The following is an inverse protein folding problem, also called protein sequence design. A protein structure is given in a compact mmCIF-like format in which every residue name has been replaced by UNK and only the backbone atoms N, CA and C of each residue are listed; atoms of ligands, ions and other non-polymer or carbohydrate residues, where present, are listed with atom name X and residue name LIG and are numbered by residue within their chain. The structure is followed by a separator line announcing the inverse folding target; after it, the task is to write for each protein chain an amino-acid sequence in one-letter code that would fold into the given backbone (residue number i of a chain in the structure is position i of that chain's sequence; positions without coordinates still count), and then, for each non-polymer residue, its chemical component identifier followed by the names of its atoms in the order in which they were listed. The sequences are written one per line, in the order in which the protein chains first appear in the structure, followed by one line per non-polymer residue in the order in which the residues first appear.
data_IF_077288743326
#
_entry.id   IF_077288743326
#
_cell.length_a   1.000
_cell.length_b   1.000
_cell.length_c   1.000
_cell.angle_alpha   90.00
_cell.angle_beta   90.00
_cell.angle_gamma   90.00
#
_symmetry.space_group_name_H-M   'P 1'
#
loop_
_entity.id
_entity.type
_entity.pdbx_description
1 polymer ?
#
# COMPACT_ATOMS: atom_id res chain seq x y z
N UNK A 1 33.61 -8.18 -7.39
CA UNK A 1 33.60 -9.46 -6.81
C UNK A 1 32.41 -10.11 -6.77
N UNK A 2 32.15 -11.66 -6.90
CA UNK A 2 31.12 -11.89 -6.52
C UNK A 2 30.19 -12.06 -5.30
N UNK A 3 29.58 -11.44 -4.23
CA UNK A 3 28.58 -11.36 -3.11
C UNK A 3 28.41 -12.56 -3.11
N UNK A 4 27.75 -13.17 -1.97
CA UNK A 4 27.43 -14.65 -1.89
C UNK A 4 25.74 -13.59 -1.69
N UNK A 5 25.13 -14.45 -2.15
CA UNK A 5 23.67 -14.17 -1.85
C UNK A 5 22.80 -14.16 -1.02
N UNK A 6 21.55 -13.99 -0.79
CA UNK A 6 20.84 -13.20 0.53
C UNK A 6 20.62 -14.75 1.28
N UNK A 7 20.45 -15.90 0.57
CA UNK A 7 20.26 -17.16 1.10
C UNK A 7 21.25 -18.10 1.81
N UNK A 8 22.46 -18.17 1.15
CA UNK A 8 23.40 -18.09 1.72
C UNK A 8 23.66 -17.37 3.35
N UNK A 9 23.80 -16.04 3.15
CA UNK A 9 23.53 -15.29 4.52
C UNK A 9 22.59 -15.69 5.32
N UNK A 10 21.73 -16.19 4.96
CA UNK A 10 20.58 -16.69 6.12
C UNK A 10 20.56 -17.58 6.71
N UNK A 11 21.24 -18.84 5.86
CA UNK A 11 21.89 -20.16 6.40
C UNK A 11 23.08 -19.68 7.12
N UNK A 12 23.98 -19.07 6.71
CA UNK A 12 25.08 -18.91 7.87
C UNK A 12 24.68 -18.00 9.22
N UNK A 13 23.56 -17.19 9.30
CA UNK A 13 23.30 -16.63 10.25
C UNK A 13 22.12 -17.93 11.37
N UNK A 14 21.51 -18.60 10.96
CA UNK A 14 20.93 -19.97 11.21
C UNK A 14 21.60 -21.20 11.94
N UNK A 15 23.36 -21.32 11.74
CA UNK A 15 24.11 -22.28 11.54
C UNK A 15 23.54 -23.39 11.40
N UNK A 16 23.17 -23.03 9.55
CA UNK A 16 22.55 -24.21 8.69
C UNK A 16 23.51 -24.98 7.84
N UNK A 17 24.91 -24.27 7.92
CA UNK A 17 25.85 -24.25 7.10
C UNK A 17 27.04 -25.06 7.56
N UNK A 18 27.95 -26.17 6.59
CA UNK A 18 28.94 -26.78 7.19
C UNK A 18 30.07 -25.80 7.65
N UNK A 19 30.71 -26.83 8.17
CA UNK A 19 31.96 -25.45 8.87
C UNK A 19 32.71 -25.02 7.85
N UNK A 20 33.55 -25.86 6.86
CA UNK A 20 33.76 -25.65 5.53
C UNK A 20 33.41 -24.38 5.15
N UNK A 21 32.08 -24.48 4.80
CA UNK A 21 30.96 -23.08 4.21
C UNK A 21 30.72 -21.64 5.22
N UNK A 22 30.60 -22.19 6.61
CA UNK A 22 31.11 -20.89 7.79
C UNK A 22 32.20 -20.39 7.73
N UNK A 23 33.50 -20.96 7.19
CA UNK A 23 34.23 -20.33 7.49
C UNK A 23 35.02 -19.66 6.44
N UNK A 24 34.28 -20.21 4.91
CA UNK A 24 34.48 -19.46 3.67
C UNK A 24 33.84 -17.65 3.84
N UNK A 25 32.12 -18.15 4.59
CA UNK A 25 31.45 -16.98 4.36
C UNK A 25 31.99 -15.96 5.26
N UNK A 26 32.78 -16.30 6.79
CA UNK A 26 33.97 -15.39 7.64
C UNK A 26 34.77 -14.75 6.79
N UNK A 27 35.43 -15.44 6.20
CA UNK A 27 37.01 -14.88 5.51
C UNK A 27 36.11 -13.97 4.17
N UNK A 28 35.09 -13.84 3.71
CA UNK A 28 34.70 -12.85 3.01
C UNK A 28 34.11 -11.43 3.78
N UNK A 29 33.65 -11.63 5.42
CA UNK A 29 33.06 -10.98 5.98
C UNK A 29 34.55 -9.89 6.34
N UNK A 30 35.53 -10.70 6.63
CA UNK A 30 36.99 -9.81 6.94
C UNK A 30 37.37 -8.56 5.37
N UNK A 31 37.06 -9.55 3.95
CA UNK A 31 37.76 -8.83 3.31
C UNK A 31 36.43 -7.65 2.28
N UNK A 32 35.22 -8.06 2.53
CA UNK A 32 33.93 -7.26 2.07
C UNK A 32 33.45 -6.25 3.23
N UNK A 33 33.35 -5.01 3.06
CA UNK A 33 32.65 -4.41 4.14
C UNK A 33 31.42 -3.94 3.94
N UNK A 34 30.77 -4.30 2.55
CA UNK A 34 28.82 -3.73 2.01
C UNK A 34 28.68 -4.93 2.86
N UNK A 35 29.11 -5.99 2.65
CA UNK A 35 28.95 -7.45 3.02
C UNK A 35 28.67 -7.49 5.01
N UNK A 36 29.87 -7.34 5.29
CA UNK A 36 29.49 -6.69 6.47
C UNK A 36 28.58 -5.86 7.08
N UNK A 37 28.22 -4.83 6.71
CA UNK A 37 27.28 -4.31 7.23
C UNK A 37 25.96 -4.24 7.35
N UNK A 38 25.91 -5.03 6.47
CA UNK A 38 24.55 -6.07 5.87
C UNK A 38 24.42 -7.47 6.95
N UNK A 39 25.18 -7.75 7.22
CA UNK A 39 25.27 -9.03 8.00
C UNK A 39 25.04 -8.38 9.30
N UNK A 40 26.16 -7.23 9.88
CA UNK A 40 25.90 -6.77 11.10
C UNK A 40 24.49 -6.34 11.72
N UNK A 41 23.63 -5.37 10.65
CA UNK A 41 22.35 -5.02 10.72
C UNK A 41 21.36 -6.15 11.04
N UNK A 42 21.42 -7.35 10.54
CA UNK A 42 20.46 -8.38 10.35
C UNK A 42 20.79 -9.10 11.63
N UNK A 43 21.88 -9.61 12.40
CA UNK A 43 22.44 -9.75 13.51
C UNK A 43 21.78 -8.92 14.35
N UNK A 44 22.07 -7.34 14.88
CA UNK A 44 21.85 -6.48 15.48
C UNK A 44 20.13 -6.51 15.69
N UNK A 45 19.22 -6.83 14.48
CA UNK A 45 18.06 -6.57 14.29
C UNK A 45 17.36 -8.13 15.21
N UNK A 46 18.21 -9.44 15.02
CA UNK A 46 18.19 -10.41 15.58
C UNK A 46 18.38 -10.70 17.06
N UNK A 47 19.36 -9.98 17.55
CA UNK A 47 19.04 -9.95 19.26
C UNK A 47 18.69 -8.86 20.03
N UNK A 48 18.14 -7.60 18.87
CA UNK A 48 17.10 -7.11 19.77
C UNK A 48 15.49 -7.81 19.49
N UNK A 49 15.06 -8.18 18.77
CA UNK A 49 14.25 -9.18 19.26
C UNK A 49 14.43 -10.66 20.24
N UNK A 50 15.59 -10.77 20.34
CA UNK A 50 15.89 -11.90 21.73
C UNK A 50 15.82 -11.37 22.58
N UNK A 51 16.22 -10.09 22.82
CA UNK A 51 16.29 -9.38 23.89
C UNK A 51 14.94 -9.11 24.69
N UNK A 52 13.74 -9.10 23.64
CA UNK A 52 12.08 -8.86 23.55
C UNK A 52 11.39 -10.19 24.35
N UNK A 53 12.45 -10.22 25.38
CA UNK A 53 11.48 -11.59 26.18
C UNK A 53 9.96 -11.04 27.05
N UNK A 54 8.62 -11.35 26.22
CA UNK A 54 7.65 -11.22 27.40
C UNK A 54 7.43 -11.28 28.11
N UNK A 55 6.97 -10.52 29.28
CA UNK A 55 7.42 -9.88 30.85
C UNK A 55 6.44 -11.47 31.73
N UNK A 56 7.13 -12.34 32.18
CA UNK A 56 6.86 -13.35 33.21
C UNK A 56 5.99 -12.84 33.88
N UNK A 57 4.34 -12.73 33.81
CA UNK A 57 3.48 -12.57 34.49
C UNK A 57 3.78 -13.06 35.65
N UNK A 58 4.26 -11.88 36.76
CA UNK A 58 4.65 -12.28 38.38
C UNK A 58 3.35 -12.50 38.75
N UNK A 59 3.22 -13.62 39.39
CA UNK A 59 1.61 -14.09 40.46
C UNK A 59 2.25 -13.44 40.91
N UNK A 60 1.24 -12.37 41.79
CA UNK A 60 1.04 -11.85 42.81
C UNK A 60 0.74 -12.51 44.07
N UNK A 61 1.58 -13.25 44.67
CA UNK A 61 1.01 -13.77 45.90
C UNK A 61 0.47 -12.85 46.62
N UNK A 62 -1.02 -12.86 46.91
CA UNK A 62 -1.22 -11.90 48.07
C UNK A 62 -1.34 -12.69 49.64
N UNK A 63 -0.49 -11.90 50.02
CA UNK A 63 0.03 -12.80 51.60
C UNK A 63 -1.25 -12.13 52.49
N UNK A 64 -2.39 -12.89 52.75
CA UNK A 64 -3.47 -12.90 53.04
C UNK A 64 -3.14 -13.09 54.67
N UNK A 65 -3.13 -12.06 55.48
CA UNK A 65 -2.80 -11.87 56.92
C UNK A 65 -4.37 -11.79 57.66
N UNK A 66 -4.84 -13.12 57.59
CA UNK A 66 -4.77 -13.01 59.69
C UNK A 66 -5.39 -14.91 59.59
N UNK A 67 -5.03 -15.81 58.97
CA UNK A 67 -5.01 -17.45 58.91
C UNK A 67 -3.95 -18.39 59.30
N UNK A 68 -2.72 -17.23 59.97
CA UNK A 68 -1.50 -17.93 60.80
C UNK A 68 -2.14 -19.00 61.87
N UNK A 69 -2.85 -18.04 62.76
CA UNK A 69 -2.83 -19.21 64.02
C UNK A 69 -3.48 -20.34 63.73
N UNK A 70 -4.10 -20.67 62.77
CA UNK A 70 -4.82 -22.14 62.19
C UNK A 70 -3.77 -22.99 61.65
N UNK A 71 -2.99 -22.22 60.87
CA UNK A 71 -1.74 -23.02 60.62
C UNK A 71 -1.10 -23.30 61.21
N UNK A 72 -1.00 -23.25 62.28
CA UNK A 72 -0.05 -23.45 63.16
C UNK A 72 -0.27 -25.20 64.20
N UNK A 73 -1.55 -25.21 63.91
CA UNK A 73 -2.29 -26.26 64.76
C UNK A 73 -1.95 -27.33 63.21
N UNK A 74 -2.59 -26.74 62.16
CA UNK A 74 -2.30 -27.78 60.79
C UNK A 74 -1.09 -28.04 60.40
N UNK A 75 -0.19 -27.61 61.13
CA UNK A 75 1.31 -27.84 61.08
C UNK A 75 1.91 -28.89 61.76
N UNK A 76 1.33 -28.59 63.44
CA UNK A 76 1.50 -29.91 64.38
C UNK A 76 1.12 -31.03 63.75
N UNK A 77 -0.24 -30.95 63.26
CA UNK A 77 -1.30 -32.83 62.71
C UNK A 77 -0.15 -33.01 61.77
N UNK A 78 0.09 -32.17 60.68
CA UNK A 78 0.33 -32.73 59.79
C UNK A 78 2.05 -33.21 59.65
N UNK A 79 3.00 -32.54 60.71
CA UNK A 79 4.05 -33.01 60.89
C UNK A 79 4.29 -34.06 61.71
N UNK A 80 3.17 -34.41 62.44
CA UNK A 80 3.03 -36.19 63.17
C UNK A 80 1.86 -36.77 62.06
N UNK A 81 1.63 -36.42 61.71
CA UNK A 81 1.05 -37.32 60.28
C UNK A 81 1.88 -37.56 59.34
N UNK A 82 2.92 -36.96 58.46
CA UNK A 82 4.02 -37.01 57.73
C UNK A 82 5.57 -37.60 58.35
N UNK A 83 5.24 -37.60 60.00
CA UNK A 83 6.61 -38.89 60.66
C UNK A 83 6.15 -39.94 60.84
N UNK A 84 4.73 -39.93 60.76
CA UNK A 84 4.54 -41.88 61.26
C UNK A 84 4.25 -41.87 59.69
N UNK A 85 3.48 -41.40 58.78
CA UNK A 85 3.38 -42.22 57.37
C UNK A 85 4.78 -42.31 56.91
N UNK A 86 5.77 -41.53 57.19
CA UNK A 86 7.31 -42.02 56.21
C UNK A 86 8.02 -43.30 57.29
N UNK A 87 7.51 -43.58 58.17
CA UNK A 87 7.96 -44.72 58.86
C UNK A 87 7.30 -46.10 58.24
N UNK A 88 6.27 -45.78 57.95
CA UNK A 88 5.49 -46.86 57.38
C UNK A 88 5.14 -47.12 55.95
N UNK A 89 5.49 -46.36 55.45
CA UNK A 89 5.30 -46.20 53.42
C UNK A 89 6.63 -47.64 53.44
N UNK A 90 6.15 -48.40 52.61
CA UNK A 90 6.58 -49.42 52.17
C UNK A 90 7.13 -48.76 50.85
N UNK A 91 8.55 -49.06 50.02
CA UNK A 91 8.70 -47.88 48.80
C UNK A 91 7.93 -48.22 48.15
N UNK A 92 6.66 -46.87 48.02
CA UNK A 92 6.42 -47.02 46.65
C UNK A 92 6.98 -46.78 45.63
N UNK A 93 7.13 -47.90 44.76
CA UNK A 93 7.59 -47.44 43.37
C UNK A 93 7.05 -46.28 42.31
N UNK A 94 7.76 -44.87 42.76
CA UNK A 94 7.44 -44.22 42.12
C UNK A 94 7.40 -43.72 40.82
N UNK A 95 8.12 -44.71 40.07
CA UNK A 95 8.14 -45.26 38.85
C UNK A 95 6.94 -45.64 38.31
N UNK A 96 6.47 -47.33 39.25
CA UNK A 96 5.04 -47.73 38.74
C UNK A 96 3.97 -46.35 38.43
N UNK A 97 3.89 -45.38 39.37
CA UNK A 97 2.74 -44.23 39.61
C UNK A 97 2.96 -43.38 38.56
N UNK A 98 4.31 -43.27 38.21
CA UNK A 98 4.51 -42.37 36.90
C UNK A 98 4.87 -42.98 35.57
N UNK A 99 4.68 -44.15 35.76
CA UNK A 99 4.24 -44.66 34.45
C UNK A 99 2.99 -45.15 34.09
N UNK A 100 1.87 -44.90 35.10
CA UNK A 100 0.78 -44.85 34.99
C UNK A 100 0.21 -43.26 34.71
N UNK A 101 0.18 -42.62 35.54
CA UNK A 101 -0.54 -41.54 35.52
C UNK A 101 0.66 -40.08 34.03
N UNK A 102 1.85 -40.52 33.86
CA UNK A 102 2.44 -39.90 33.14
C UNK A 102 1.71 -39.94 31.59
N UNK A 103 0.83 -40.72 30.87
CA UNK A 103 0.26 -40.90 29.63
C UNK A 103 -0.96 -40.07 29.71
N UNK A 104 -1.76 -40.71 30.52
CA UNK A 104 -2.87 -39.20 30.96
C UNK A 104 -2.56 -38.38 31.12
N UNK A 105 -2.32 -38.02 31.73
CA UNK A 105 -2.07 -36.38 32.28
C UNK A 105 -1.65 -35.71 30.96
N UNK A 106 -0.66 -36.13 30.24
CA UNK A 106 0.27 -35.92 29.00
C UNK A 106 -0.78 -35.34 27.81
N UNK A 107 -1.66 -36.90 27.72
CA UNK A 107 -2.99 -36.66 26.88
C UNK A 107 -4.26 -35.68 27.05
N UNK A 108 -4.58 -35.49 28.34
CA UNK A 108 -5.16 -33.97 28.48
C UNK A 108 -4.68 -33.04 28.46
N UNK A 109 -3.39 -32.70 28.89
CA UNK A 109 -2.76 -31.45 28.58
C UNK A 109 -2.75 -31.33 27.11
N UNK A 110 -2.45 -32.17 26.49
CA UNK A 110 -2.22 -31.85 24.57
C UNK A 110 -3.78 -31.78 23.70
N UNK A 111 -4.77 -32.33 24.72
CA UNK A 111 -6.32 -31.85 24.09
C UNK A 111 -6.42 -30.60 24.22
N UNK A 112 -5.89 -30.62 25.67
CA UNK A 112 -6.21 -28.58 26.24
C UNK A 112 -5.72 -27.70 25.67
N UNK A 113 -4.57 -27.67 24.74
CA UNK A 113 -3.41 -27.02 24.61
C UNK A 113 -3.60 -27.05 22.85
N UNK A 114 -4.16 -28.66 22.06
CA UNK A 114 -4.79 -28.28 21.01
C UNK A 114 -5.95 -27.87 20.63
N UNK A 115 -6.41 -27.58 21.76
CA UNK A 115 -8.02 -26.76 21.83
C UNK A 115 -8.00 -25.13 21.60
N UNK A 116 -6.95 -24.60 22.62
CA UNK A 116 -7.05 -23.47 23.17
C UNK A 116 -6.10 -22.62 21.97
N UNK A 117 -5.10 -24.01 21.31
CA UNK A 117 -4.83 -23.14 20.38
C UNK A 117 -5.38 -22.59 18.75
N UNK A 118 -6.56 -23.99 19.08
CA UNK A 118 -7.01 -23.97 17.87
C UNK A 118 -8.11 -22.59 17.93
N UNK A 119 -8.75 -22.43 19.15
CA UNK A 119 -9.68 -21.41 19.87
C UNK A 119 -8.30 -19.64 19.77
N UNK A 120 -7.58 -20.32 19.61
CA UNK A 120 -7.14 -18.97 19.92
C UNK A 120 -6.29 -18.25 18.27
N UNK A 121 -6.19 -19.58 17.18
CA UNK A 121 -5.53 -19.25 16.02
C UNK A 121 -7.41 -18.63 15.39
N UNK A 122 -8.33 -19.52 15.75
CA UNK A 122 -9.61 -18.93 14.51
C UNK A 122 -10.15 -17.47 15.37
N UNK A 123 -9.88 -17.03 16.21
CA UNK A 123 -10.19 -15.65 17.09
C UNK A 123 -8.81 -15.14 16.03
N UNK A 124 -7.75 -15.27 16.56
CA UNK A 124 -6.60 -14.67 15.57
C UNK A 124 -6.97 -14.55 13.86
N UNK A 125 -7.26 -15.31 13.39
CA UNK A 125 -7.71 -15.67 11.54
C UNK A 125 -9.37 -14.56 11.77
N UNK A 126 -10.46 -14.74 12.20
CA UNK A 126 -10.93 -13.88 12.08
C UNK A 126 -11.29 -12.09 12.43
N UNK A 127 -9.99 -11.99 13.14
CA UNK A 127 -10.21 -10.71 13.34
C UNK A 127 -8.95 -10.30 12.75
N UNK A 128 -8.05 -10.93 12.12
CA UNK A 128 -7.19 -10.56 10.64
C UNK A 128 -8.09 -10.38 10.15
N UNK A 129 -8.71 -11.89 9.25
CA UNK A 129 -9.50 -11.26 8.21
C UNK A 129 -10.41 -10.07 8.61
N UNK A 130 -11.24 -9.70 9.34
CA UNK A 130 -12.15 -8.45 9.45
C UNK A 130 -11.34 -7.36 9.63
N UNK A 131 -10.35 -6.92 10.18
CA UNK A 131 -9.44 -5.78 9.78
C UNK A 131 -9.32 -5.38 8.90
N UNK A 132 -8.83 -6.84 7.57
CA UNK A 132 -8.49 -6.65 6.42
C UNK A 132 -9.55 -6.57 5.52
N UNK A 133 -10.15 -6.79 5.46
CA UNK A 133 -11.59 -6.78 4.96
C UNK A 133 -12.04 -5.33 4.87
N UNK A 134 -11.90 -4.73 6.08
CA UNK A 134 -12.69 -3.23 6.78
C UNK A 134 -11.34 -2.44 6.01
N UNK A 135 -10.13 -2.89 6.02
CA UNK A 135 -8.95 -1.96 5.31
C UNK A 135 -9.27 -1.80 3.53
N UNK A 136 -9.38 -3.35 3.17
CA UNK A 136 -10.16 -2.86 1.83
C UNK A 136 -11.11 -2.39 1.46
N UNK A 137 -12.21 -2.10 1.83
CA UNK A 137 -13.43 -1.17 1.83
C UNK A 137 -13.53 -0.31 1.94
N UNK A 138 -12.19 0.52 2.80
CA UNK A 138 -11.85 1.84 3.22
C UNK A 138 -11.28 2.12 1.66
N UNK A 139 -10.11 1.12 0.93
CA UNK A 139 -9.20 1.73 -0.04
C UNK A 139 -10.24 1.73 -1.03
N UNK A 140 -11.57 0.94 -1.28
CA UNK A 140 -12.26 0.92 -2.56
C UNK A 140 -13.07 2.04 -2.04
N UNK A 141 -13.53 2.73 -1.32
CA UNK A 141 -14.34 3.36 -0.98
C UNK A 141 -13.44 5.03 -1.11
N UNK A 142 -12.36 5.25 -1.08
CA UNK A 142 -11.59 6.21 -0.81
C UNK A 142 -10.79 6.39 -2.71
N UNK A 143 -10.66 5.08 -3.59
CA UNK A 143 -10.43 4.67 -4.81
C UNK A 143 -12.04 5.54 -5.30
N UNK A 144 -12.85 5.16 -5.00
CA UNK A 144 -14.35 5.15 -5.98
C UNK A 144 -14.56 6.77 -5.67
N UNK A 145 -14.04 7.30 -4.46
CA UNK A 145 -14.37 9.31 -4.16
C UNK A 145 -13.35 9.52 -5.32
N UNK A 146 -12.10 9.18 -5.24
CA UNK A 146 -11.17 9.85 -6.26
C UNK A 146 -11.54 9.57 -7.66
N UNK A 147 -11.98 8.55 -7.98
CA UNK A 147 -12.01 8.56 -9.71
C UNK A 147 -13.46 9.21 -10.07
N UNK A 148 -14.21 9.62 -9.15
CA UNK A 148 -15.60 10.79 -9.10
C UNK A 148 -15.05 11.95 -9.05
N UNK A 149 -14.42 11.87 -8.18
CA UNK A 149 -13.97 13.68 -8.18
C UNK A 149 -12.98 14.03 -9.48
N UNK A 150 -12.63 12.76 -9.82
CA UNK A 150 -11.25 12.85 -11.33
C UNK A 150 -12.45 13.20 -12.42
N UNK A 151 -13.66 12.09 -12.85
CA UNK A 151 -14.64 12.40 -13.48
C UNK A 151 -14.95 13.80 -13.53
N UNK A 152 -15.45 14.53 -12.70
CA UNK A 152 -16.43 15.79 -12.46
C UNK A 152 -15.37 16.51 -12.95
N UNK A 153 -13.84 16.66 -12.60
CA UNK A 153 -12.80 17.42 -13.22
C UNK A 153 -12.57 17.41 -14.77
N UNK A 154 -12.79 16.48 -15.49
CA UNK A 154 -12.63 15.89 -16.58
C UNK A 154 -13.83 16.07 -17.34
N UNK A 155 -15.23 16.26 -16.95
CA UNK A 155 -16.34 16.66 -17.35
C UNK A 155 -16.22 18.10 -17.73
N UNK A 156 -16.15 19.15 -16.50
CA UNK A 156 -15.90 20.27 -16.20
C UNK A 156 -14.65 21.24 -17.50
N UNK A 157 -13.61 20.13 -17.60
CA UNK A 157 -12.44 20.58 -18.83
C UNK A 157 -13.14 20.18 -20.24
N UNK A 158 -13.78 19.38 -20.35
CA UNK A 158 -14.46 19.20 -21.92
C UNK A 158 -15.31 20.06 -21.95
N UNK A 159 -16.40 20.17 -21.23
CA UNK A 159 -17.25 21.40 -21.47
C UNK A 159 -16.71 23.20 -21.66
N UNK A 160 -15.88 23.02 -20.63
CA UNK A 160 -15.06 24.24 -20.97
C UNK A 160 -14.27 24.47 -22.27
N UNK A 161 -13.82 22.94 -22.60
CA UNK A 161 -12.96 23.02 -24.25
C UNK A 161 -13.78 23.33 -25.23
N UNK A 162 -15.38 22.45 -24.88
CA UNK A 162 -15.95 22.77 -26.08
C UNK A 162 -16.79 24.03 -26.15
N UNK A 163 -17.55 24.79 -24.67
CA UNK A 163 -18.00 26.21 -25.08
C UNK A 163 -16.51 26.97 -26.15
N UNK A 164 -15.01 26.39 -25.66
CA UNK A 164 -14.45 27.75 -26.22
C UNK A 164 -13.98 27.04 -27.75
N UNK A 165 -14.55 26.00 -28.11
CA UNK A 165 -14.26 25.49 -29.58
C UNK A 165 -15.54 26.41 -30.43
N UNK A 166 -16.88 26.47 -29.61
CA UNK A 166 -17.71 26.80 -30.41
C UNK A 166 -17.61 28.93 -30.50
N UNK A 167 -17.11 28.98 -29.35
CA UNK A 167 -17.40 30.35 -29.12
C UNK A 167 -16.20 30.78 -30.59
N UNK A 168 -14.75 30.12 -30.92
CA UNK A 168 -14.16 30.22 -31.78
C UNK A 168 -14.81 29.92 -32.93
N UNK A 169 -15.32 29.48 -33.44
CA UNK A 169 -16.02 28.58 -35.03
C UNK A 169 -17.08 30.03 -34.71
N UNK A 170 -17.66 30.48 -33.80
CA UNK A 170 -18.46 31.82 -34.23
C UNK A 170 -17.67 33.08 -34.19
N UNK A 171 -16.97 33.31 -33.98
CA UNK A 171 -15.60 34.28 -34.36
C UNK A 171 -15.13 34.47 -35.61
N UNK A 172 -14.78 33.49 -36.13
CA UNK A 172 -14.61 32.44 -36.87
C UNK A 172 -15.45 32.78 -38.42
N UNK A 173 -16.37 32.48 -38.19
CA UNK A 173 -17.82 32.67 -39.06
C UNK A 173 -17.79 33.81 -39.59
N UNK A 174 -18.10 34.86 -38.65
CA UNK A 174 -17.65 36.64 -38.51
C UNK A 174 -16.84 37.11 -39.26
N UNK A 175 -16.24 36.68 -38.99
CA UNK A 175 -14.57 37.40 -39.82
C UNK A 175 -14.75 36.67 -41.72
N UNK A 176 -15.16 35.48 -41.90
CA UNK A 176 -14.82 34.83 -43.01
C UNK A 176 -16.54 35.81 -44.01
N UNK A 177 -17.69 35.88 -42.88
CA UNK A 177 -18.62 36.80 -43.75
C UNK A 177 -18.08 37.75 -44.01
N UNK A 178 -17.34 38.61 -43.01
CA UNK A 178 -17.16 40.06 -43.30
C UNK A 178 -16.24 39.94 -44.42
N UNK A 179 -15.10 39.45 -44.76
CA UNK A 179 -13.93 38.50 -45.79
C UNK A 179 -14.55 38.73 -47.03
N UNK A 180 -15.86 37.94 -47.04
CA UNK A 180 -17.02 37.79 -48.22
C UNK A 180 -17.34 39.00 -48.59
N UNK A 181 -18.35 39.73 -47.55
CA UNK A 181 -19.03 40.91 -47.46
C UNK A 181 -17.62 42.21 -48.27
N UNK A 182 -16.41 41.76 -47.93
CA UNK A 182 -16.26 42.86 -48.16
C UNK A 182 -15.38 42.77 -49.50
N UNK A 183 -15.33 41.32 -49.94
CA UNK A 183 -14.54 41.25 -51.48
C UNK A 183 -15.98 41.60 -52.74
N UNK A 184 -17.45 40.73 -51.82
CA UNK A 184 -18.06 41.43 -53.23
C UNK A 184 -18.30 43.05 -53.34
N UNK A 185 -17.89 43.63 -51.71
CA UNK A 185 -18.12 45.28 -52.24
C UNK A 185 -17.06 45.86 -53.21
N UNK A 186 -15.65 45.49 -52.71
CA UNK A 186 -14.81 45.68 -54.00
C UNK A 186 -14.61 45.22 -55.56
N UNK A 187 -15.36 43.77 -55.53
CA UNK A 187 -16.05 43.31 -56.99
C UNK A 187 -16.70 44.39 -57.43
N UNK A 188 -17.73 45.04 -57.07
CA UNK A 188 -18.80 45.79 -57.52
C UNK A 188 -18.03 46.79 -57.76
N UNK A 189 -17.27 47.33 -57.16
CA UNK A 189 -16.42 48.76 -57.34
C UNK A 189 -15.76 48.65 -58.32
N UNK A 190 -14.83 47.63 -58.44
CA UNK A 190 -14.19 47.43 -59.71
C UNK A 190 -14.89 46.76 -60.99
N UNK A 191 -16.24 46.63 -60.95
CA UNK A 191 -17.24 46.07 -62.16
C UNK A 191 -17.12 47.55 -62.77
N UNK A 192 -18.14 48.41 -61.67
CA UNK A 192 -18.40 50.03 -61.84
C UNK A 192 -17.35 50.45 -62.77
N UNK A 193 -16.00 50.83 -62.06
CA UNK A 193 -14.90 51.17 -62.72
C UNK A 193 -14.53 50.67 -63.95
N UNK A 194 -14.59 49.36 -64.23
CA UNK A 194 -14.24 48.80 -65.45
C UNK A 194 -15.25 49.26 -66.84
N UNK A 195 -16.44 49.37 -66.59
CA UNK A 195 -17.65 49.97 -67.45
C UNK A 195 -17.67 51.14 -67.41
N UNK A 196 -17.26 52.03 -66.52
CA UNK A 196 -17.01 53.77 -66.67
C UNK A 196 -15.67 53.61 -67.93
N UNK A 197 -14.65 52.99 -67.43
CA UNK A 197 -13.61 52.78 -68.12
C UNK A 197 -13.51 52.46 -69.73
N UNK A 198 -14.60 51.53 -69.95
CA UNK A 198 -15.03 51.39 -71.29
C UNK A 198 -16.08 51.63 -72.38
N UNK A 199 -16.94 52.91 -71.21
CA UNK A 199 -17.86 53.92 -72.15
C UNK A 199 -16.93 55.55 -72.32
N UNK A 200 -15.64 55.87 -71.69
CA UNK A 200 -14.81 56.61 -72.14
C UNK A 200 -13.83 56.14 -73.19
N UNK A 201 -13.40 55.11 -73.20
CA UNK A 201 -13.14 54.43 -74.59
C UNK A 201 -13.59 54.26 -75.81
N UNK A 202 -15.01 53.97 -75.48
CA UNK A 202 -15.91 53.78 -76.56
C UNK A 202 -16.50 55.35 -77.01
N UNK A 203 -16.18 56.54 -76.16
CA UNK A 203 -16.27 57.60 -76.79
C UNK A 203 -14.95 58.06 -76.89
N UNK A 204 -14.02 57.89 -76.70
CA UNK A 204 -12.79 58.27 -77.36
C UNK A 204 -12.74 57.65 -78.76
N UNK A 205 -13.23 56.60 -79.19
CA UNK A 205 -13.15 55.78 -80.33
C UNK A 205 -14.30 56.37 -81.27
N UNK A 206 -15.06 57.49 -80.73
CA UNK A 206 -16.06 58.15 -81.85
C UNK A 206 -15.81 59.15 -82.05
N UNK A 207 -15.33 59.38 -83.16
CA UNK A 207 -14.92 61.18 -83.74
C UNK A 207 -15.78 62.20 -83.72
N UNK A 208 -15.96 63.02 -83.18
CA UNK A 208 -16.79 64.08 -83.49
C UNK A 208 -16.94 64.61 -85.42
N UNK A 209 -18.02 63.80 -85.73
CA UNK A 209 -18.18 64.58 -87.10
C UNK A 209 -19.20 65.72 -87.04
N UNK A 210 -18.43 66.75 -86.65
CA UNK A 210 -18.80 68.32 -86.75
C UNK A 210 -18.91 68.42 -88.25
N UNK A 211 -20.46 68.29 -88.90
CA UNK A 211 -20.31 68.62 -90.00
C UNK A 211 -20.43 69.73 -89.86
N UNK A 212 -19.63 70.80 -90.36
CA UNK A 212 -19.07 72.00 -91.45
C UNK A 212 -20.12 72.24 -91.93
N UNK A 213 -21.83 72.80 -92.11
CA UNK A 213 -22.32 72.95 -92.72
C UNK A 213 -21.84 74.13 -93.35
N UNK A 214 -21.91 75.10 -94.62
CA UNK A 214 -21.28 76.09 -95.26
C UNK A 214 -23.00 76.64 -95.23
N UNK A 215 -23.41 78.04 -94.87
CA UNK A 215 -24.36 79.01 -95.11
C UNK A 215 -23.63 80.57 -95.66
N UNK A 216 -23.73 80.78 -97.24
CA UNK A 216 -23.96 81.88 -97.64
C UNK A 216 -22.96 82.98 -97.10
#
# INVERSE_FOLDING_TARGET
MNHPSREEWMSYLYDELNADQSANLQAHLHTCPDCKSKVNEWQAARSGLDEWRVPKRRGRVVLAQPMVKWAAAAAIVLSIGVGIGRLTSAPLDVQQVRAAIEPEMRQELRREFAQLFRDQLDKSASTTLAASTEQTRQLLAEFARAVEAKRTEDYQAINAALDKLQSQRLADFFSLKKDVDTMAVLTESGFRRAQQQLVQLADYTQPANSSNSPQH
#
